data_IF_841803118950
#
_entry.id   IF_841803118950
#
_cell.length_a   1.000
_cell.length_b   1.000
_cell.length_c   1.000
_cell.angle_alpha   90.00
_cell.angle_beta   90.00
_cell.angle_gamma   90.00
#
_symmetry.space_group_name_H-M   'P 1'
#
loop_
_entity.id
_entity.type
_entity.pdbx_description
1 polymer ?
#
# COMPACT_ATOMS: atom_id res chain seq x y z
N UNK A 1 -25.57 22.38 37.79
CA UNK A 1 -24.24 22.27 37.34
C UNK A 1 -23.61 22.48 36.62
N UNK A 2 -23.78 23.90 36.01
CA UNK A 2 -23.39 24.21 34.61
C UNK A 2 -21.94 23.40 33.95
N UNK A 3 -21.77 21.75 33.40
CA UNK A 3 -20.76 21.64 32.64
C UNK A 3 -19.81 22.87 32.11
N UNK A 4 -18.95 23.37 32.75
CA UNK A 4 -17.74 23.78 32.14
C UNK A 4 -17.67 23.30 30.66
N UNK A 5 -17.73 24.06 29.79
CA UNK A 5 -17.69 24.19 28.33
C UNK A 5 -16.08 24.41 28.03
N UNK A 6 -15.52 22.87 27.69
CA UNK A 6 -13.99 23.29 27.32
C UNK A 6 -12.99 24.39 26.31
N UNK A 7 -12.37 25.16 26.92
CA UNK A 7 -11.90 25.92 26.06
C UNK A 7 -10.30 26.36 26.12
N UNK A 8 -9.37 26.23 25.57
CA UNK A 8 -8.17 26.50 25.49
C UNK A 8 -6.99 25.15 25.29
N UNK A 9 -5.74 25.18 25.56
CA UNK A 9 -5.12 24.01 25.34
C UNK A 9 -4.95 23.45 27.10
N UNK A 10 -5.29 22.18 27.02
CA UNK A 10 -4.74 20.96 28.07
C UNK A 10 -5.20 19.24 27.94
N UNK A 11 -4.97 18.89 29.10
CA UNK A 11 -4.98 17.25 28.88
C UNK A 11 -6.84 17.15 29.19
N UNK A 12 -7.08 15.82 29.22
CA UNK A 12 -8.40 15.77 29.63
C UNK A 12 -8.55 14.67 29.43
N UNK A 13 -8.73 13.66 30.82
CA UNK A 13 -8.74 12.17 31.03
C UNK A 13 -10.28 12.07 30.96
N UNK A 14 -11.15 10.87 29.82
CA UNK A 14 -12.06 9.91 30.14
C UNK A 14 -11.90 9.02 31.40
N UNK A 15 -12.97 9.14 31.72
CA UNK A 15 -13.54 7.73 33.06
C UNK A 15 -13.47 6.18 32.35
N UNK A 16 -13.31 6.22 30.78
CA UNK A 16 -12.84 5.08 30.17
C UNK A 16 -11.72 4.77 30.09
N UNK A 17 -10.43 5.81 30.68
CA UNK A 17 -9.21 5.42 30.48
C UNK A 17 -8.08 5.95 29.23
N UNK A 18 -9.39 6.75 28.18
CA UNK A 18 -8.86 7.78 27.37
C UNK A 18 -8.00 9.03 27.90
N UNK A 19 -7.29 9.72 27.10
CA UNK A 19 -6.71 10.91 27.64
C UNK A 19 -6.89 11.46 25.84
N UNK A 20 -7.01 13.31 26.33
CA UNK A 20 -6.85 14.16 25.32
C UNK A 20 -5.74 14.98 25.29
N UNK A 21 -4.78 15.30 24.64
CA UNK A 21 -3.98 16.69 25.01
C UNK A 21 -3.70 17.09 23.71
N UNK A 22 -4.50 18.66 23.68
CA UNK A 22 -4.70 20.07 23.01
C UNK A 22 -5.58 20.79 23.16
N UNK A 23 -5.85 21.22 22.20
CA UNK A 23 -6.79 22.23 21.96
C UNK A 23 -8.02 22.79 22.06
N UNK A 24 -9.02 22.82 22.82
CA UNK A 24 -10.05 22.45 22.97
C UNK A 24 -11.08 24.16 22.48
N UNK A 25 -12.32 24.01 21.90
CA UNK A 25 -13.15 25.48 21.78
C UNK A 25 -14.46 24.88 21.83
N UNK A 26 -15.09 25.83 22.65
CA UNK A 26 -16.38 25.48 22.60
C UNK A 26 -17.07 24.01 23.35
N UNK A 27 -16.14 23.06 23.37
CA UNK A 27 -16.21 21.71 23.87
C UNK A 27 -15.87 20.64 22.69
N UNK A 28 -15.07 21.27 22.08
CA UNK A 28 -14.79 20.23 20.87
C UNK A 28 -13.35 20.42 20.41
N UNK A 29 -12.59 19.55 20.25
CA UNK A 29 -11.47 19.42 19.80
C UNK A 29 -10.70 20.05 18.45
N UNK A 30 -9.85 21.05 18.57
CA UNK A 30 -9.97 21.74 17.55
C UNK A 30 -8.05 22.02 17.76
N UNK A 31 -7.77 21.67 15.82
CA UNK A 31 -6.49 22.10 15.60
C UNK A 31 -5.16 21.10 16.16
N UNK A 32 -3.91 21.11 16.61
CA UNK A 32 -2.85 20.13 17.22
C UNK A 32 -3.67 19.13 18.48
N UNK A 33 -3.65 17.93 18.68
CA UNK A 33 -4.14 17.34 19.68
C UNK A 33 -3.53 16.28 19.65
N UNK A 34 -3.07 15.54 21.16
CA UNK A 34 -2.69 13.96 20.78
C UNK A 34 -3.86 12.93 21.16
N UNK A 35 -4.58 11.87 20.92
CA UNK A 35 -5.44 11.43 21.41
C UNK A 35 -4.93 9.88 21.92
N UNK A 36 -4.98 9.52 23.30
CA UNK A 36 -5.03 8.49 24.03
C UNK A 36 -6.00 7.26 23.98
N UNK A 37 -6.54 6.29 23.38
CA UNK A 37 -7.40 5.26 22.95
C UNK A 37 -7.07 4.30 24.38
N UNK A 38 -8.13 3.70 24.81
CA UNK A 38 -8.10 2.57 25.47
C UNK A 38 -7.76 1.14 25.51
N UNK A 39 -7.98 1.12 23.66
CA UNK A 39 -7.52 0.09 23.29
C UNK A 39 -5.80 -0.12 23.14
N UNK A 40 -5.10 0.85 23.64
CA UNK A 40 -3.60 1.46 23.74
C UNK A 40 -3.16 2.25 22.38
N UNK A 41 -4.29 2.46 21.57
CA UNK A 41 -3.67 3.16 19.89
C UNK A 41 -3.60 4.56 20.57
N UNK A 42 -3.10 5.16 19.73
CA UNK A 42 -2.92 6.66 19.87
C UNK A 42 -2.87 7.51 18.27
N UNK A 43 -3.02 8.59 18.22
CA UNK A 43 -3.21 9.28 17.62
C UNK A 43 -2.84 10.86 17.59
N UNK A 44 -1.95 11.43 17.22
CA UNK A 44 -1.28 12.72 17.25
C UNK A 44 -1.50 13.36 15.60
N UNK A 45 -1.85 14.35 16.15
CA UNK A 45 -2.60 15.52 14.51
C UNK A 45 -3.49 16.50 14.48
N UNK A 46 -4.04 17.15 13.41
CA UNK A 46 -5.26 17.69 13.56
C UNK A 46 -6.24 17.26 13.88
N UNK A 47 -7.25 18.04 14.30
CA UNK A 47 -8.55 18.05 14.43
C UNK A 47 -9.59 19.07 13.97
N UNK A 48 -10.33 18.62 14.04
CA UNK A 48 -11.99 19.56 13.26
C UNK A 48 -12.78 19.43 14.12
N UNK A 49 -13.43 19.66 14.73
CA UNK A 49 -15.07 18.87 15.41
C UNK A 49 -14.94 18.02 15.77
N UNK A 50 -14.02 18.17 16.82
CA UNK A 50 -13.62 16.52 17.27
C UNK A 50 -13.50 15.27 16.50
N UNK A 51 -13.38 15.42 15.36
CA UNK A 51 -12.59 14.34 14.27
C UNK A 51 -11.58 14.35 13.82
N UNK A 52 -10.66 13.13 13.37
CA UNK A 52 -9.31 13.91 13.04
C UNK A 52 -9.38 14.05 11.32
N UNK A 53 -8.56 14.96 11.10
CA UNK A 53 -8.13 15.98 9.97
C UNK A 53 -7.19 16.29 9.51
N UNK A 54 -6.98 16.83 8.61
CA UNK A 54 -5.74 17.35 8.27
C UNK A 54 -5.06 16.04 8.15
N UNK A 55 -3.50 16.81 8.59
CA UNK A 55 -1.99 15.77 9.17
C UNK A 55 -2.27 15.10 10.16
N UNK A 56 -2.08 14.05 10.31
CA UNK A 56 -1.85 13.27 11.44
C UNK A 56 -1.09 12.12 11.25
N UNK A 57 -0.94 11.60 12.71
CA UNK A 57 0.28 10.31 12.61
C UNK A 57 -1.36 9.53 13.84
N UNK A 58 -1.36 8.09 13.20
CA UNK A 58 -2.03 7.20 14.74
C UNK A 58 -0.89 5.78 14.31
N UNK A 59 -0.96 5.42 15.85
CA UNK A 59 -0.09 3.83 15.76
C UNK A 59 -1.12 3.42 16.29
N UNK A 60 -1.63 1.97 15.98
CA UNK A 60 -2.42 0.85 16.16
C UNK A 60 -1.83 -0.05 17.14
N UNK A 61 -2.99 -0.17 17.80
CA UNK A 61 -2.80 -1.54 18.76
C UNK A 61 -1.88 -2.79 18.62
N UNK A 62 -2.12 -2.74 17.66
CA UNK A 62 -1.21 -4.45 16.88
C UNK A 62 -0.13 -3.80 16.50
N UNK A 63 0.53 -2.37 16.25
CA UNK A 63 1.94 -2.04 15.72
C UNK A 63 1.87 -1.32 14.24
N UNK A 64 0.90 -1.70 13.89
CA UNK A 64 0.88 -0.81 12.70
C UNK A 64 0.83 0.87 12.88
N UNK A 65 0.91 1.42 12.27
CA UNK A 65 1.31 2.66 12.45
C UNK A 65 0.81 3.66 10.52
N UNK A 66 0.11 4.53 10.99
CA UNK A 66 -0.11 5.48 9.56
C UNK A 66 0.12 6.42 9.52
N UNK A 67 0.95 7.27 9.30
CA UNK A 67 1.20 9.09 8.86
C UNK A 67 0.96 9.66 7.60
N UNK A 68 -0.28 10.53 7.51
CA UNK A 68 -0.66 11.00 6.38
C UNK A 68 -1.93 11.85 6.63
N UNK A 69 -2.69 11.65 5.33
CA UNK A 69 -3.82 13.08 5.34
C UNK A 69 -5.36 12.06 6.03
N UNK A 70 -5.94 13.04 6.54
CA UNK A 70 -7.47 12.54 7.37
C UNK A 70 -8.26 13.38 6.63
N UNK A 71 -9.59 13.06 6.95
CA UNK A 71 -10.74 13.65 6.80
C UNK A 71 -11.69 13.04 7.37
N UNK A 72 -12.38 13.25 8.41
CA UNK A 72 -13.49 13.37 8.91
C UNK A 72 -13.50 11.90 9.71
N UNK A 73 -12.17 11.63 10.46
CA UNK A 73 -11.73 10.56 11.40
C UNK A 73 -11.34 9.22 10.23
N UNK A 74 -11.60 9.90 8.81
CA UNK A 74 -10.87 8.24 7.80
C UNK A 74 -9.46 8.93 7.23
N UNK A 75 -8.20 7.69 6.88
CA UNK A 75 -7.54 8.12 6.31
C UNK A 75 -7.89 8.79 4.49
N UNK A 76 -6.89 9.53 4.05
CA UNK A 76 -7.92 9.80 3.18
C UNK A 76 -6.62 10.80 2.46
N UNK A 77 -6.34 10.31 1.20
CA UNK A 77 -5.43 11.11 0.30
C UNK A 77 -4.02 10.41 0.14
N UNK A 78 -3.13 11.35 0.80
CA UNK A 78 -1.48 10.40 0.64
C UNK A 78 -0.98 10.06 1.76
N UNK A 79 -0.71 9.35 2.39
CA UNK A 79 -0.20 8.59 3.25
C UNK A 79 1.25 7.79 3.22
N UNK A 80 1.59 7.49 4.26
CA UNK A 80 2.58 5.76 4.89
C UNK A 80 2.20 5.10 5.48
N UNK A 81 1.62 4.00 5.46
CA UNK A 81 1.51 3.11 5.96
C UNK A 81 2.21 1.99 6.24
N UNK A 82 2.91 1.83 7.62
CA UNK A 82 3.82 0.50 8.18
C UNK A 82 3.21 -0.27 8.67
N UNK A 83 3.67 -1.58 8.24
CA UNK A 83 2.78 -2.87 9.01
C UNK A 83 3.47 -3.16 9.89
N UNK A 84 2.67 -4.00 11.02
CA UNK A 84 3.89 -4.41 12.10
C UNK A 84 4.48 -5.88 11.60
N UNK A 85 4.65 -6.41 10.45
CA UNK A 85 5.18 -7.09 9.70
C UNK A 85 6.32 -6.43 8.89
N UNK A 86 6.53 -5.09 9.14
CA UNK A 86 7.53 -4.26 8.55
C UNK A 86 7.12 -3.70 6.66
N UNK A 87 6.42 -4.59 6.49
CA UNK A 87 5.90 -3.69 4.75
C UNK A 87 5.61 -2.44 5.11
N UNK A 88 5.67 -1.83 4.37
CA UNK A 88 5.28 -0.06 4.31
C UNK A 88 4.95 -0.23 2.51
N UNK A 89 3.67 0.63 3.18
CA UNK A 89 3.22 1.17 1.46
C UNK A 89 3.11 2.77 1.67
N UNK A 90 3.13 3.46 0.51
CA UNK A 90 2.80 4.83 0.83
C UNK A 90 2.72 4.99 -0.67
N UNK A 91 1.26 5.67 -1.07
CA UNK A 91 0.11 6.31 -1.75
C UNK A 91 -0.47 6.76 -1.45
N UNK A 92 -1.95 6.31 -1.61
CA UNK A 92 -3.07 6.69 -1.58
C UNK A 92 -3.72 6.29 -0.92
N UNK A 93 -5.08 7.11 0.01
CA UNK A 93 -5.80 6.08 0.53
C UNK A 93 -7.20 6.63 0.30
N UNK A 94 -8.48 6.12 0.37
CA UNK A 94 -9.41 6.46 0.30
C UNK A 94 -10.54 5.92 1.29
N UNK A 95 -10.82 6.50 2.61
CA UNK A 95 -11.92 6.19 3.50
C UNK A 95 -11.07 4.47 3.87
N UNK A 96 -10.16 4.80 4.40
CA UNK A 96 -9.11 4.19 5.43
C UNK A 96 -8.53 2.78 4.29
N UNK A 97 -8.74 2.81 2.97
CA UNK A 97 -8.16 1.70 2.22
C UNK A 97 -7.09 2.26 1.63
N UNK A 98 -6.16 1.41 0.99
CA UNK A 98 -5.01 1.38 0.52
C UNK A 98 -6.18 1.33 -1.35
N UNK A 99 -5.86 2.55 -2.18
CA UNK A 99 -6.49 2.71 -3.39
C UNK A 99 -5.56 3.54 -4.21
N UNK A 100 -5.56 3.51 -5.52
CA UNK A 100 -4.79 4.51 -6.23
C UNK A 100 -3.27 3.96 -6.70
N UNK A 101 -2.55 4.73 -6.78
CA UNK A 101 -1.42 4.86 -7.17
C UNK A 101 -0.26 4.80 -5.77
N UNK A 102 0.40 3.89 -5.62
CA UNK A 102 1.26 4.06 -4.79
C UNK A 102 2.40 2.27 -4.71
N UNK A 103 3.74 2.77 -3.58
CA UNK A 103 4.66 1.44 -3.54
C UNK A 103 4.36 1.20 -2.41
N UNK A 104 4.50 -0.47 -2.50
CA UNK A 104 4.43 -0.97 -1.36
C UNK A 104 6.06 -1.68 -1.54
N UNK A 105 6.57 -1.84 -0.42
CA UNK A 105 7.83 -2.15 0.13
C UNK A 105 7.71 -3.52 1.05
N UNK A 106 8.31 -4.45 0.75
CA UNK A 106 8.38 -5.58 1.51
C UNK A 106 9.58 -6.15 2.22
N UNK A 107 9.09 -6.80 3.87
CA UNK A 107 10.29 -7.01 4.75
C UNK A 107 11.68 -7.33 3.72
N UNK A 108 11.92 -7.91 2.78
CA UNK A 108 13.20 -8.48 1.74
C UNK A 108 13.35 -7.63 0.68
N UNK A 109 12.89 -6.15 0.98
CA UNK A 109 13.50 -5.65 -0.05
C UNK A 109 13.01 -5.02 -1.33
N UNK A 110 11.46 -6.30 -1.91
CA UNK A 110 10.81 -6.13 -2.90
C UNK A 110 10.40 -5.09 -2.88
N UNK A 111 9.84 -4.28 -4.49
CA UNK A 111 9.07 -3.43 -4.11
C UNK A 111 7.74 -3.56 -5.05
N UNK A 112 6.65 -3.10 -5.17
CA UNK A 112 5.94 -3.20 -5.83
C UNK A 112 4.88 -1.62 -6.45
N UNK A 113 5.61 -0.91 -7.79
CA UNK A 113 4.83 0.31 -7.96
C UNK A 113 3.96 0.33 -9.14
N UNK A 114 2.85 0.91 -8.52
CA UNK A 114 1.59 0.98 -9.42
C UNK A 114 0.30 1.15 -8.76
N UNK A 115 -0.61 0.85 -9.34
CA UNK A 115 -2.18 0.54 -9.00
C UNK A 115 -2.37 0.10 -7.87
N UNK A 116 -3.17 0.20 -6.99
CA UNK A 116 -3.76 -0.74 -6.46
C UNK A 116 -5.60 -0.56 -5.89
N UNK A 117 -6.25 -1.61 -5.61
CA UNK A 117 -7.70 -1.30 -5.33
C UNK A 117 -7.70 -2.64 -4.02
N UNK A 118 -8.70 -1.82 -2.89
CA UNK A 118 -8.67 -2.38 -1.90
C UNK A 118 -7.29 -3.19 -1.31
N UNK A 119 -6.66 -2.43 -1.66
CA UNK A 119 -4.83 -3.11 -0.86
C UNK A 119 -4.16 -4.05 -1.25
N UNK A 120 -4.39 -4.49 -3.11
CA UNK A 120 -4.04 -5.48 -3.72
C UNK A 120 -3.76 -4.51 -4.70
N UNK A 121 -2.69 -5.53 -5.60
CA UNK A 121 -2.02 -5.06 -6.72
C UNK A 121 -2.96 -5.09 -8.04
N UNK A 122 -3.70 -4.12 -8.59
CA UNK A 122 -4.64 -4.24 -9.58
C UNK A 122 -4.53 -3.00 -10.77
N UNK A 123 -4.32 -4.06 -12.29
CA UNK A 123 -3.91 -2.78 -13.03
C UNK A 123 -2.52 -2.76 -12.78
N UNK A 124 -2.23 -1.98 -14.21
CA UNK A 124 -0.56 -1.59 -14.24
C UNK A 124 0.43 -0.98 -13.38
N UNK A 125 1.51 -2.01 -13.39
CA UNK A 125 2.74 -1.65 -12.12
C UNK A 125 3.98 -2.56 -12.33
N UNK A 126 4.58 -2.46 -11.30
CA UNK A 126 5.89 -2.91 -11.64
C UNK A 126 6.18 -3.52 -10.11
N UNK A 127 6.74 -4.39 -10.36
CA UNK A 127 7.36 -5.16 -9.26
C UNK A 127 8.60 -5.40 -9.68
N UNK A 128 9.64 -5.12 -8.84
CA UNK A 128 11.33 -5.15 -8.81
C UNK A 128 11.64 -6.11 -7.27
N UNK A 129 12.73 -7.36 -7.69
CA UNK A 129 12.80 -8.10 -6.63
C UNK A 129 14.18 -7.32 -6.14
N UNK A 130 14.46 -7.56 -5.18
CA UNK A 130 15.56 -6.55 -4.13
C UNK A 130 16.63 -7.27 -4.59
N UNK A 131 16.54 -9.37 -5.01
CA UNK A 131 17.80 -9.95 -5.13
C UNK A 131 17.74 -9.43 -6.78
N UNK A 132 19.21 -8.69 -7.45
CA UNK A 132 19.18 -8.68 -8.48
C UNK A 132 18.90 -7.84 -9.87
N UNK A 133 18.60 -8.06 -10.61
CA UNK A 133 17.96 -6.92 -11.90
C UNK A 133 16.32 -7.51 -12.13
N UNK A 134 16.05 -8.57 -11.29
CA UNK A 134 14.53 -9.09 -12.17
C UNK A 134 13.50 -8.15 -11.82
N UNK A 135 12.75 -8.80 -12.33
CA UNK A 135 11.23 -7.27 -12.50
C UNK A 135 10.31 -7.92 -13.27
N UNK A 136 8.91 -7.28 -12.97
CA UNK A 136 7.63 -7.70 -14.10
C UNK A 136 7.46 -6.44 -13.86
N UNK A 137 7.09 -5.75 -15.00
CA UNK A 137 6.68 -4.37 -15.52
C UNK A 137 5.19 -5.32 -16.66
N UNK A 138 4.10 -5.00 -15.77
CA UNK A 138 2.65 -5.48 -16.72
C UNK A 138 1.46 -5.30 -15.95
N UNK A 139 0.29 -5.78 -16.09
CA UNK A 139 -0.79 -5.87 -15.75
C UNK A 139 -1.44 -6.75 -14.51
N UNK A 140 -1.52 -6.46 -13.09
CA UNK A 140 -2.07 -7.63 -12.25
C UNK A 140 -3.52 -7.24 -12.44
N UNK A 141 -4.05 -8.53 -11.51
CA UNK A 141 -5.52 -8.25 -11.52
C UNK A 141 -5.32 -9.50 -10.17
N UNK A 142 -5.90 -8.72 -9.12
CA UNK A 142 -6.60 -9.20 -7.72
C UNK A 142 -4.76 -9.68 -6.77
N UNK A 143 -3.38 -8.90 -7.15
CA UNK A 143 -2.80 -9.39 -6.28
C UNK A 143 -1.96 -10.04 -7.55
N UNK A 144 -1.84 -10.96 -8.58
CA UNK A 144 -1.16 -11.76 -9.28
C UNK A 144 -0.86 -10.85 -11.11
N UNK A 145 0.16 -11.63 -11.29
CA UNK A 145 0.57 -11.12 -12.31
C UNK A 145 -0.17 -11.87 -13.09
N UNK A 146 -0.75 -11.12 -14.41
CA UNK A 146 -1.78 -11.20 -15.70
C UNK A 146 -1.00 -11.01 -16.73
N UNK A 147 -0.50 -10.41 -17.34
CA UNK A 147 0.17 -10.12 -18.70
C UNK A 147 1.01 -8.94 -18.88
N UNK A 148 2.33 -9.39 -18.94
CA UNK A 148 3.65 -8.15 -19.27
C UNK A 148 4.99 -8.57 -19.46
N UNK A 149 5.61 -7.70 -18.95
CA UNK A 149 7.13 -8.04 -19.57
C UNK A 149 7.65 -8.99 -18.04
N UNK A 150 8.38 -10.13 -18.08
CA UNK A 150 9.76 -10.42 -16.94
C UNK A 150 10.60 -10.17 -17.39
N UNK A 151 12.05 -9.46 -16.51
CA UNK A 151 13.59 -9.34 -17.10
C UNK A 151 13.54 -10.27 -16.03
N UNK A 152 14.59 -11.55 -16.58
CA UNK A 152 15.24 -12.34 -15.65
C UNK A 152 17.15 -11.73 -15.42
N UNK A 153 17.11 -12.40 -14.23
CA UNK A 153 18.45 -12.55 -13.80
C UNK A 153 19.28 -12.78 -15.10
N UNK A 154 19.26 -13.63 -15.86
CA UNK A 154 20.49 -14.08 -16.59
C UNK A 154 20.21 -12.92 -17.88
N UNK A 155 19.45 -12.29 -18.32
CA UNK A 155 19.15 -11.03 -18.97
C UNK A 155 18.01 -11.99 -19.79
N UNK A 156 17.78 -13.12 -19.90
CA UNK A 156 16.39 -13.25 -20.89
C UNK A 156 15.11 -12.18 -20.33
N UNK A 157 13.81 -11.82 -21.23
CA UNK A 157 13.16 -11.90 -21.59
C UNK A 157 11.62 -12.32 -21.68
N UNK A 158 10.68 -12.52 -20.75
CA UNK A 158 9.20 -13.61 -21.27
C UNK A 158 8.62 -12.05 -21.29
N UNK A 159 8.15 -11.82 -22.70
CA UNK A 159 6.37 -11.37 -22.93
C UNK A 159 4.90 -11.89 -23.15
N UNK A 160 4.24 -11.72 -22.10
CA UNK A 160 3.19 -12.28 -22.67
C UNK A 160 2.38 -13.00 -21.12
N UNK A 161 1.43 -13.58 -21.62
CA UNK A 161 0.42 -14.02 -20.44
C UNK A 161 1.09 -14.85 -19.36
N UNK A 162 0.20 -14.59 -17.78
CA UNK A 162 0.88 -15.36 -16.67
C UNK A 162 -0.36 -15.89 -16.27
N UNK A 163 0.16 -16.92 -15.58
CA UNK A 163 -1.46 -17.61 -14.45
C UNK A 163 -0.23 -18.12 -13.22
N UNK A 164 -1.27 -17.67 -12.08
CA UNK A 164 -0.41 -18.13 -11.13
C UNK A 164 1.44 -18.40 -10.73
N UNK A 165 1.26 -16.90 -10.97
CA UNK A 165 3.37 -16.63 -11.52
C UNK A 165 3.97 -17.65 -12.42
N UNK A 166 3.15 -18.15 -13.27
CA UNK A 166 3.95 -18.79 -14.28
C UNK A 166 3.60 -18.16 -16.09
N UNK A 167 4.45 -18.72 -16.62
CA UNK A 167 4.16 -18.29 -18.21
C UNK A 167 3.17 -18.93 -18.59
N UNK A 168 2.06 -18.84 -19.05
CA UNK A 168 1.08 -19.70 -18.77
C UNK A 168 -0.20 -18.78 -20.31
N UNK A 169 -0.58 -19.52 -21.26
CA UNK A 169 -1.47 -18.53 -22.65
C UNK A 169 -0.31 -18.31 -23.35
N UNK A 170 -0.42 -17.36 -24.33
CA UNK A 170 0.97 -16.84 -25.66
C UNK A 170 1.84 -16.06 -24.45
N UNK A 171 3.06 -16.22 -25.58
CA UNK A 171 3.92 -15.13 -24.82
C UNK A 171 5.52 -15.55 -26.32
N UNK A 172 6.14 -14.24 -25.93
CA UNK A 172 7.12 -14.62 -26.83
C UNK A 172 8.15 -14.39 -25.37
N UNK A 173 9.48 -15.66 -25.37
CA UNK A 173 10.52 -15.29 -25.14
C UNK A 173 11.95 -15.00 -25.91
N UNK A 174 12.61 -14.17 -25.34
CA UNK A 174 13.97 -13.35 -25.76
C UNK A 174 14.75 -14.00 -25.17
N UNK A 175 16.02 -14.66 -25.47
CA UNK A 175 16.83 -15.24 -25.41
C UNK A 175 18.03 -13.89 -24.77
N UNK A 176 19.19 -14.44 -24.05
CA UNK A 176 20.19 -13.11 -24.04
C UNK A 176 21.17 -13.21 -24.98
N UNK A 177 21.10 -14.26 -26.03
CA UNK A 177 21.96 -14.53 -26.99
C UNK A 177 21.29 -14.03 -28.49
N UNK A 178 19.71 -13.33 -28.53
CA UNK A 178 19.02 -12.68 -28.73
C UNK A 178 18.09 -13.60 -29.91
N UNK A 179 17.80 -15.11 -30.08
CA UNK A 179 17.31 -16.18 -30.12
C UNK A 179 15.85 -15.79 -29.43
N UNK A 180 14.50 -16.58 -30.30
CA UNK A 180 13.19 -15.96 -29.69
C UNK A 180 12.56 -17.13 -29.85
N UNK A 181 11.61 -17.90 -28.53
CA UNK A 181 10.56 -18.14 -29.10
C UNK A 181 9.17 -17.83 -29.02
N UNK A 182 8.24 -17.76 -29.75
CA UNK A 182 6.97 -17.27 -29.93
C UNK A 182 5.88 -18.17 -30.15
N UNK A 183 5.47 -18.30 -28.98
CA UNK A 183 4.06 -19.46 -28.56
C UNK A 183 3.22 -19.64 -27.56
N UNK A 184 2.91 -21.00 -27.07
CA UNK A 184 2.05 -21.25 -26.56
C UNK A 184 2.80 -21.54 -25.25
N UNK A 185 2.34 -20.96 -24.18
CA UNK A 185 3.10 -21.81 -22.72
C UNK A 185 2.35 -22.32 -21.86
N UNK A 186 2.20 -23.57 -21.22
CA UNK A 186 2.09 -23.98 -19.69
C UNK A 186 2.40 -24.01 -18.62
N UNK A 187 2.11 -23.45 -17.73
CA UNK A 187 2.78 -24.03 -16.32
C UNK A 187 4.07 -23.71 -16.19
N UNK A 188 4.69 -22.48 -17.33
CA UNK A 188 6.14 -22.11 -17.21
C UNK A 188 7.01 -22.58 -18.38
N UNK A 189 6.29 -23.86 -18.57
CA UNK A 189 6.96 -24.65 -19.98
C UNK A 189 6.28 -23.95 -21.72
N UNK A 190 7.39 -24.05 -22.38
CA UNK A 190 6.95 -24.16 -24.06
C UNK A 190 5.62 -25.37 -23.76
N UNK A 191 4.82 -25.10 -25.02
CA UNK A 191 3.49 -26.13 -24.66
C UNK A 191 3.22 -25.82 -26.28
N UNK A 192 2.45 -26.88 -26.98
CA UNK A 192 1.24 -26.68 -28.34
C UNK A 192 2.60 -26.03 -29.44
N UNK A 193 1.75 -25.00 -29.92
CA UNK A 193 2.47 -24.58 -31.51
C UNK A 193 3.25 -23.58 -30.79
N UNK A 194 4.37 -22.95 -31.51
CA UNK A 194 5.20 -22.68 -31.16
C UNK A 194 6.23 -22.09 -32.40
N UNK A 195 7.36 -20.82 -32.28
CA UNK A 195 8.05 -20.81 -33.66
C UNK A 195 9.70 -20.45 -32.55
N UNK A 196 10.18 -20.88 -33.39
CA UNK A 196 12.25 -20.30 -32.64
C UNK A 196 12.53 -19.95 -33.86
N UNK A 197 13.02 -18.26 -33.45
CA UNK A 197 13.81 -17.75 -34.86
C UNK A 197 15.03 -17.55 -34.10
N UNK A 198 16.24 -18.08 -34.61
CA UNK A 198 17.93 -17.98 -34.21
C UNK A 198 18.48 -16.70 -34.91
#
# INVERSE_FOLDING_TARGET
>A
IEESIRKGTGTYQYGNGESYEGKWVNGTKEGQGKMFYADGSCYDGDWVCSKRHGKGKVVFRNGDQFEGNFRDDKMEGKGTYTFADRRVYTGEFKENKIEGEGVMTLPNGDKYQGKFVGGVPDGKGLYSFSEGNEKFDGVWEGGKMKNGQFYFKNGDIYNGDWKDNKMDGNGMYIFMNSEKYEGEWSEGFKHGKGKMTF
#
